data_IF_245786531906
#
_entry.id   IF_245786531906
#
_cell.length_a   1.000
_cell.length_b   1.000
_cell.length_c   1.000
_cell.angle_alpha   90.00
_cell.angle_beta   90.00
_cell.angle_gamma   90.00
#
_symmetry.space_group_name_H-M   'P 1'
#
loop_
_entity.id
_entity.type
_entity.pdbx_description
1 polymer ?
#
# COMPACT_ATOMS: atom_id res chain seq x y z
N UNK A 1 32.27 -54.14 24.66
CA UNK A 1 32.30 -52.68 25.71
C UNK A 1 32.44 -51.85 24.59
N UNK A 2 30.96 -50.73 24.81
CA UNK A 2 31.37 -49.07 23.59
C UNK A 2 30.78 -49.07 22.17
N UNK A 3 30.26 -48.92 21.81
CA UNK A 3 29.73 -48.07 20.47
C UNK A 3 30.09 -46.96 20.44
N UNK A 4 31.37 -46.19 19.81
CA UNK A 4 31.50 -45.19 19.13
C UNK A 4 30.02 -44.38 18.46
N UNK A 5 29.43 -43.84 19.28
CA UNK A 5 28.71 -42.55 18.87
C UNK A 5 28.82 -41.64 17.94
N UNK A 6 28.97 -41.29 16.58
CA UNK A 6 29.67 -40.47 16.28
C UNK A 6 28.59 -39.37 16.09
N UNK A 7 28.56 -38.51 17.04
CA UNK A 7 27.35 -37.28 17.04
C UNK A 7 27.18 -36.42 15.51
N UNK A 8 26.14 -36.87 15.28
CA UNK A 8 25.87 -35.72 13.94
C UNK A 8 25.35 -34.66 14.41
N UNK A 9 26.81 -33.57 14.89
CA UNK A 9 26.46 -31.70 14.72
C UNK A 9 25.27 -31.55 13.43
N UNK A 10 24.36 -31.58 13.45
CA UNK A 10 23.35 -30.87 13.00
C UNK A 10 23.25 -29.44 13.40
N UNK A 11 24.35 -28.91 12.64
CA UNK A 11 24.23 -27.37 12.91
C UNK A 11 22.86 -26.80 12.23
N UNK A 12 22.45 -26.49 13.52
CA UNK A 12 20.99 -25.24 13.04
C UNK A 12 21.45 -24.40 12.33
N UNK A 13 21.68 -24.41 10.92
CA UNK A 13 21.44 -22.70 10.17
C UNK A 13 19.95 -22.47 10.80
N UNK A 14 20.22 -21.46 11.76
CA UNK A 14 19.14 -20.63 11.65
C UNK A 14 19.36 -19.80 10.47
N UNK A 15 18.59 -20.27 9.58
CA UNK A 15 17.54 -19.56 8.80
C UNK A 15 17.16 -18.04 9.16
N UNK A 16 17.66 -17.53 9.79
CA UNK A 16 17.34 -16.03 10.08
C UNK A 16 16.89 -15.77 8.39
N UNK A 17 15.40 -16.05 8.06
CA UNK A 17 14.68 -15.52 7.22
C UNK A 17 14.60 -14.28 7.84
N UNK A 18 15.36 -13.48 7.56
CA UNK A 18 15.26 -12.01 7.57
C UNK A 18 13.77 -11.80 7.37
N UNK A 19 13.02 -11.56 8.52
CA UNK A 19 11.30 -11.16 8.11
C UNK A 19 11.21 -10.58 7.02
N UNK A 20 10.33 -10.68 6.35
CA UNK A 20 10.16 -9.77 4.91
C UNK A 20 9.49 -8.51 4.95
N UNK A 21 10.52 -7.31 5.00
CA UNK A 21 10.43 -6.34 5.20
C UNK A 21 8.72 -5.39 5.36
N UNK A 22 8.79 -5.37 6.93
CA UNK A 22 7.81 -4.46 7.45
C UNK A 22 8.55 -3.30 7.60
N UNK A 23 8.11 -2.09 7.07
CA UNK A 23 8.84 -0.49 7.43
C UNK A 23 7.51 0.50 7.91
N UNK A 24 7.94 1.71 8.07
CA UNK A 24 6.92 2.30 7.97
C UNK A 24 6.59 3.66 6.94
N UNK A 25 6.06 4.48 6.53
CA UNK A 25 5.72 5.80 5.81
C UNK A 25 4.26 6.70 6.61
N UNK A 26 5.58 8.13 6.47
CA UNK A 26 4.00 9.09 6.88
C UNK A 26 3.57 9.91 5.64
N UNK A 27 2.54 9.65 5.31
CA UNK A 27 2.03 10.13 4.46
C UNK A 27 1.20 11.91 4.81
N UNK A 28 1.55 13.00 4.06
CA UNK A 28 1.10 13.57 4.21
C UNK A 28 -0.39 13.90 3.28
N UNK A 29 -1.36 14.92 3.42
CA UNK A 29 -2.19 15.60 3.15
C UNK A 29 -2.01 16.18 2.01
N UNK A 30 -2.72 16.37 0.28
CA UNK A 30 -1.71 17.24 -0.28
C UNK A 30 -3.07 18.38 -0.15
N UNK A 31 -4.25 18.39 -0.30
CA UNK A 31 -5.46 18.67 -0.12
C UNK A 31 -5.29 19.82 1.16
N UNK A 32 -4.93 19.37 2.43
CA UNK A 32 -4.67 20.15 4.06
C UNK A 32 -2.96 19.97 4.15
N UNK A 33 -2.40 20.45 3.82
CA UNK A 33 -0.98 20.18 3.98
C UNK A 33 -0.39 20.75 5.65
N UNK A 34 -1.62 21.27 6.64
CA UNK A 34 -1.24 21.91 7.46
C UNK A 34 -1.54 20.71 8.92
N UNK A 35 -2.34 19.76 8.52
CA UNK A 35 -2.31 18.30 8.55
C UNK A 35 -1.87 17.78 9.15
N UNK A 36 -1.80 16.80 10.20
CA UNK A 36 -0.50 15.92 11.19
C UNK A 36 -0.64 14.81 9.71
N UNK A 37 0.42 14.69 9.62
CA UNK A 37 0.71 13.08 8.55
C UNK A 37 -0.17 11.97 9.27
N UNK A 38 -0.42 10.85 8.13
CA UNK A 38 -0.69 9.73 8.96
C UNK A 38 0.51 8.51 8.63
N UNK A 39 0.52 7.97 9.63
CA UNK A 39 1.90 6.39 9.89
C UNK A 39 1.19 5.23 9.12
N UNK A 40 1.33 4.96 8.39
CA UNK A 40 1.12 3.34 7.47
C UNK A 40 2.56 2.58 7.76
N UNK A 41 2.14 1.67 8.27
CA UNK A 41 3.01 0.53 8.38
C UNK A 41 2.75 -0.01 6.84
N UNK A 42 3.60 -0.91 6.02
CA UNK A 42 3.78 -1.51 4.34
C UNK A 42 4.91 -2.86 5.15
N UNK A 43 4.08 -4.01 4.51
CA UNK A 43 4.73 -5.29 4.37
C UNK A 43 4.79 -5.35 2.74
N UNK A 44 5.13 -6.77 2.45
CA UNK A 44 4.85 -7.03 1.09
C UNK A 44 3.15 -7.24 0.38
N UNK A 45 3.37 -6.80 -0.22
CA UNK A 45 1.22 -6.29 -1.30
C UNK A 45 1.04 -5.75 0.37
N UNK A 46 1.17 -4.98 1.46
CA UNK A 46 0.11 -4.67 2.52
C UNK A 46 0.23 -3.61 2.92
N UNK A 47 -0.90 -2.45 3.02
CA UNK A 47 -0.40 -1.36 3.91
C UNK A 47 -1.49 -1.03 5.00
N UNK A 48 -0.98 -0.76 6.16
CA UNK A 48 -2.24 -0.78 7.12
C UNK A 48 -1.44 0.81 8.28
N UNK A 49 -2.69 0.77 8.75
CA UNK A 49 -3.08 1.91 9.72
C UNK A 49 -4.02 2.23 10.64
N UNK A 50 -4.24 3.18 11.41
CA UNK A 50 -5.51 3.22 12.08
C UNK A 50 -6.80 3.27 11.72
N UNK A 51 -6.68 3.52 10.29
CA UNK A 51 -7.93 4.13 9.97
C UNK A 51 -7.77 3.48 8.77
N UNK A 52 -7.14 2.30 8.06
CA UNK A 52 -6.37 1.96 6.84
C UNK A 52 -6.00 0.40 6.92
N UNK A 53 -6.45 -0.83 5.87
CA UNK A 53 -6.24 -1.72 5.99
C UNK A 53 -5.94 -2.20 4.44
N UNK A 54 -5.20 -2.51 3.56
CA UNK A 54 -5.47 -2.78 2.22
C UNK A 54 -4.04 -3.62 1.79
N UNK A 55 -4.33 -5.35 0.87
CA UNK A 55 -3.74 -6.18 0.39
C UNK A 55 -3.49 -6.19 -1.00
N UNK A 56 -3.17 -6.68 -1.46
CA UNK A 56 -3.10 -7.08 -3.02
C UNK A 56 -2.86 -8.33 -2.89
N UNK A 57 -4.43 -9.19 -3.29
CA UNK A 57 -4.04 -10.10 -3.29
C UNK A 57 -3.14 -11.35 -4.84
N UNK A 58 -2.79 -12.26 -4.56
CA UNK A 58 -2.45 -13.21 -5.85
C UNK A 58 -3.50 -13.16 -6.95
N UNK A 59 -5.05 -12.88 -7.00
CA UNK A 59 -5.41 -12.49 -8.02
C UNK A 59 -4.77 -11.16 -8.56
N UNK A 60 -4.15 -9.86 -7.90
CA UNK A 60 -4.16 -9.11 -8.62
C UNK A 60 -5.48 -8.14 -8.07
N UNK A 61 -5.90 -8.06 -7.56
CA UNK A 61 -6.62 -7.15 -6.68
C UNK A 61 -6.68 -6.68 -5.15
N UNK A 62 -6.78 -5.18 -4.93
CA UNK A 62 -6.65 -4.82 -3.89
C UNK A 62 -7.78 -4.86 -3.08
N UNK A 63 -7.78 -5.75 -2.02
CA UNK A 63 -8.85 -5.70 -0.96
C UNK A 63 -8.34 -5.47 0.22
N UNK A 64 -9.70 -4.74 0.83
CA UNK A 64 -9.80 -4.30 2.31
C UNK A 64 -10.38 -3.37 2.69
N UNK A 65 -9.95 -2.66 3.53
CA UNK A 65 -10.83 -1.50 4.41
C UNK A 65 -10.14 0.02 4.23
N UNK A 66 -11.24 1.31 4.04
CA UNK A 66 -10.93 1.67 4.76
C UNK A 66 -11.89 2.49 5.66
N UNK A 67 -11.83 2.62 6.84
CA UNK A 67 -12.40 2.45 8.19
C UNK A 67 -13.94 1.23 8.64
N UNK A 68 -14.76 1.79 8.05
CA UNK A 68 -16.14 0.10 7.60
C UNK A 68 -16.27 0.35 6.45
N UNK A 69 -15.68 0.93 5.36
CA UNK A 69 -15.66 0.93 3.75
C UNK A 69 -15.06 0.00 3.00
N UNK A 70 -15.64 -0.63 2.29
CA UNK A 70 -14.99 -1.97 1.82
C UNK A 70 -13.96 -1.41 0.68
N UNK A 71 -13.05 -1.84 0.26
CA UNK A 71 -12.24 -1.23 -0.93
C UNK A 71 -12.11 -2.30 -1.86
N UNK A 72 -12.34 -2.60 -3.03
CA UNK A 72 -11.96 -3.57 -3.81
C UNK A 72 -11.85 -3.16 -5.57
N UNK A 73 -10.52 -3.02 -5.61
CA UNK A 73 -9.96 -2.71 -7.34
C UNK A 73 -9.16 -3.80 -7.65
N UNK A 74 -9.66 -4.49 -8.87
CA UNK A 74 -9.06 -5.50 -9.48
C UNK A 74 -7.93 -4.57 -10.56
N UNK A 75 -6.53 -5.20 -10.63
CA UNK A 75 -5.68 -4.91 -12.17
C UNK A 75 -6.70 -5.51 -12.98
N UNK A 76 -6.98 -4.12 -14.33
CA UNK A 76 -7.29 -4.79 -15.67
C UNK A 76 -6.27 -5.42 -16.39
N UNK A 77 -6.70 -6.55 -16.89
CA UNK A 77 -5.98 -7.38 -17.67
C UNK A 77 -5.47 -6.82 -18.99
N UNK A 78 -6.28 -5.62 -19.57
CA UNK A 78 -5.83 -5.33 -20.46
C UNK A 78 -5.31 -3.84 -20.45
N UNK A 79 -4.69 -2.87 -19.44
CA UNK A 79 -4.01 -2.03 -19.05
C UNK A 79 -3.45 -2.41 -17.59
N UNK A 80 -2.23 -2.85 -17.27
CA UNK A 80 -1.32 -2.98 -15.76
C UNK A 80 -1.80 -1.91 -15.13
N UNK A 81 -1.64 -0.75 -15.39
CA UNK A 81 -2.04 0.44 -14.78
C UNK A 81 -3.01 0.74 -14.79
N UNK A 82 -4.10 0.27 -15.03
CA UNK A 82 -5.21 0.35 -15.29
C UNK A 82 -5.98 -0.41 -13.73
N UNK A 83 -7.01 -0.11 -12.61
CA UNK A 83 -7.41 -0.32 -11.86
C UNK A 83 -9.05 -0.27 -11.80
N UNK A 84 -9.83 -1.15 -11.68
CA UNK A 84 -11.43 -0.94 -11.77
C UNK A 84 -12.16 -1.76 -10.22
N UNK A 85 -13.47 -1.34 -10.08
CA UNK A 85 -13.89 -2.42 -9.62
C UNK A 85 -15.21 -1.37 -8.95
N UNK A 86 -15.77 -2.20 -8.04
CA UNK A 86 -17.16 -1.18 -7.24
C UNK A 86 -16.52 0.31 -6.63
N UNK A 87 -15.20 0.31 -6.12
CA UNK A 87 -15.19 1.16 -5.32
C UNK A 87 -14.24 2.29 -6.04
N UNK A 88 -13.92 2.40 -7.41
CA UNK A 88 -13.73 3.19 -8.39
C UNK A 88 -13.09 2.93 -9.41
N UNK A 89 -12.37 3.55 -10.46
CA UNK A 89 -11.61 3.47 -11.89
C UNK A 89 -10.24 4.57 -11.91
N UNK A 90 -9.15 3.57 -11.81
CA UNK A 90 -7.88 4.15 -11.36
C UNK A 90 -6.72 3.94 -12.53
N UNK A 91 -5.96 4.97 -12.65
CA UNK A 91 -5.21 4.53 -14.02
C UNK A 91 -3.40 4.93 -13.09
N UNK A 92 -3.19 4.11 -12.46
CA UNK A 92 -1.76 4.60 -11.55
C UNK A 92 -0.35 4.12 -12.25
N UNK A 93 0.49 5.22 -12.55
CA UNK A 93 1.50 5.00 -14.19
C UNK A 93 2.99 5.71 -12.54
N UNK A 94 3.70 4.67 -12.56
CA UNK A 94 5.22 4.97 -11.61
C UNK A 94 5.54 6.52 -12.98
N UNK A 95 6.34 7.21 -12.26
CA UNK A 95 7.47 8.12 -13.29
C UNK A 95 8.10 7.45 -13.76
N UNK A 96 9.06 8.05 -15.46
CA UNK A 96 9.95 7.13 -15.44
C UNK A 96 11.28 7.10 -14.46
N UNK A 97 11.12 8.38 -13.74
CA UNK A 97 12.49 8.06 -12.67
C UNK A 97 11.87 7.55 -11.71
N UNK A 98 11.13 6.57 -11.38
CA UNK A 98 10.55 6.17 -9.80
C UNK A 98 10.31 6.98 -8.98
N UNK A 99 10.46 8.44 -9.07
CA UNK A 99 10.62 9.50 -7.81
C UNK A 99 9.15 9.61 -7.68
N UNK A 100 8.30 9.36 -8.39
CA UNK A 100 6.55 9.65 -8.30
C UNK A 100 5.57 8.75 -8.74
N UNK A 101 4.36 9.03 -8.33
CA UNK A 101 2.99 8.06 -9.09
C UNK A 101 2.41 8.76 -9.54
N UNK A 102 1.67 8.71 -10.78
CA UNK A 102 1.01 9.37 -11.20
C UNK A 102 -0.73 8.63 -11.19
N UNK A 103 -1.22 9.57 -10.26
CA UNK A 103 -2.98 8.42 -10.13
C UNK A 103 -3.91 9.74 -10.89
N UNK A 104 -4.88 9.17 -11.81
CA UNK A 104 -5.75 9.66 -12.66
C UNK A 104 -7.33 9.24 -12.24
N UNK A 105 -8.77 9.23 -12.20
CA UNK A 105 -9.77 8.58 -11.96
C UNK A 105 -10.78 8.93 -11.15
N UNK A 106 -11.25 7.92 -10.37
CA UNK A 106 -12.15 8.37 -9.12
C UNK A 106 -12.17 7.16 -8.60
N UNK A 107 -12.79 7.58 -7.17
CA UNK A 107 -13.34 6.73 -6.01
C UNK A 107 -14.65 7.06 -5.91
N UNK A 108 -15.45 5.92 -5.11
CA UNK A 108 -16.42 6.40 -4.47
C UNK A 108 -16.16 5.27 -2.91
N UNK A 109 -15.40 6.23 -1.67
CA UNK A 109 -15.36 6.25 -0.65
C UNK A 109 -16.68 6.39 0.45
N UNK A 110 -17.13 6.22 1.52
CA UNK A 110 -17.73 6.49 2.16
C UNK A 110 -18.96 6.98 1.96
N UNK A 111 -19.86 6.82 1.25
CA UNK A 111 -20.86 7.38 0.48
C UNK A 111 -20.43 8.39 -0.70
N UNK A 112 -19.03 9.39 -0.93
CA UNK A 112 -19.11 9.98 -1.76
C UNK A 112 -18.74 9.37 -2.98
N UNK A 113 -20.06 10.02 -3.76
CA UNK A 113 -19.73 9.64 -5.49
C UNK A 113 -18.68 9.75 -5.97
N UNK A 114 -18.14 9.29 -6.86
CA UNK A 114 -16.87 10.10 -7.82
C UNK A 114 -15.96 11.11 -7.06
N UNK A 115 -15.49 10.84 -6.08
CA UNK A 115 -14.30 11.73 -5.45
C UNK A 115 -13.03 11.54 -6.66
N UNK A 116 -12.70 12.67 -6.96
CA UNK A 116 -11.66 12.78 -8.05
C UNK A 116 -10.55 12.59 -7.07
N UNK A 117 -9.35 11.96 -7.64
CA UNK A 117 -8.21 11.18 -7.11
C UNK A 117 -7.10 11.58 -7.86
N UNK A 118 -7.31 12.81 -8.63
CA UNK A 118 -6.23 12.65 -9.83
C UNK A 118 -5.09 13.46 -8.98
N UNK A 119 -3.94 12.76 -9.03
CA UNK A 119 -2.51 13.48 -8.59
C UNK A 119 -1.09 13.43 -8.85
N UNK A 120 -0.41 14.12 -8.23
CA UNK A 120 1.04 13.12 -8.24
C UNK A 120 1.82 13.30 -6.61
N UNK A 121 2.04 11.82 -6.96
CA UNK A 121 2.80 11.69 -5.49
C UNK A 121 3.84 11.14 -5.21
N UNK A 122 4.87 12.24 -4.52
CA UNK A 122 5.76 11.69 -4.69
C UNK A 122 6.22 10.83 -3.63
N UNK A 123 7.66 9.70 -4.00
CA UNK A 123 7.85 8.57 -3.62
C UNK A 123 9.23 8.95 -2.78
N UNK A 124 9.48 8.65 -1.54
CA UNK A 124 10.18 8.21 -0.92
C UNK A 124 11.69 7.13 -1.11
N UNK A 125 12.51 7.61 -0.14
CA UNK A 125 13.78 6.65 -0.69
C UNK A 125 13.51 5.50 0.10
N UNK A 126 14.37 4.39 -0.16
CA UNK A 126 14.29 2.85 0.66
C UNK A 126 13.49 2.15 0.86
N UNK A 127 13.70 1.04 1.41
CA UNK A 127 13.20 -0.50 1.25
C UNK A 127 11.72 -0.26 1.39
N UNK A 128 11.22 0.08 2.69
CA UNK A 128 9.42 0.59 2.60
C UNK A 128 8.87 1.08 1.42
N UNK A 129 9.48 2.51 0.55
CA UNK A 129 8.83 2.91 -0.34
C UNK A 129 9.12 2.50 -1.35
N UNK A 130 10.36 1.33 -1.88
CA UNK A 130 10.21 0.40 -2.95
C UNK A 130 9.40 -0.57 -2.81
N UNK A 131 8.47 -0.85 -2.08
CA UNK A 131 7.30 -1.85 -1.62
C UNK A 131 6.15 -0.90 -2.56
N UNK A 132 6.00 -0.25 -2.00
CA UNK A 132 5.38 0.96 -2.79
C UNK A 132 5.32 1.37 -3.94
N UNK A 133 6.49 1.11 -4.41
CA UNK A 133 6.83 1.50 -6.16
C UNK A 133 6.64 -0.18 -6.60
N UNK A 134 6.65 -1.02 -5.81
CA UNK A 134 5.84 -2.34 -6.72
C UNK A 134 4.61 -2.62 -6.49
N UNK A 135 3.87 -2.33 -5.79
CA UNK A 135 2.07 -1.70 -5.32
C UNK A 135 1.97 -0.14 -5.46
N UNK A 136 1.64 0.29 -6.61
CA UNK A 136 1.89 1.72 -6.26
C UNK A 136 0.20 2.47 -6.31
N UNK A 137 -0.65 1.26 -6.50
CA UNK A 137 -2.11 1.40 -6.08
C UNK A 137 -2.33 1.43 -4.38
N UNK A 138 -1.49 0.98 -3.96
CA UNK A 138 -1.59 0.84 -2.39
C UNK A 138 -1.16 2.38 -2.18
N UNK A 139 -0.06 3.22 -2.58
CA UNK A 139 0.17 4.48 -2.10
C UNK A 139 -0.86 5.23 -2.59
N UNK A 140 -1.41 4.97 -3.91
CA UNK A 140 -2.99 5.98 -4.33
C UNK A 140 -3.68 6.12 -3.43
N UNK A 141 -4.41 4.76 -3.08
CA UNK A 141 -5.90 4.44 -1.92
C UNK A 141 -4.95 5.36 -0.77
N UNK A 142 -3.94 5.12 -0.25
CA UNK A 142 -3.56 5.12 1.50
C UNK A 142 -3.60 6.92 1.15
N UNK A 143 -2.96 7.94 0.20
CA UNK A 143 -3.01 9.00 -0.21
C UNK A 143 -4.43 9.89 -0.14
N UNK A 144 -5.16 8.88 -0.87
CA UNK A 144 -6.27 9.48 -0.96
C UNK A 144 -7.23 9.19 0.45
N UNK A 145 -7.40 8.04 1.28
CA UNK A 145 -8.07 8.19 2.18
C UNK A 145 -7.29 9.09 3.49
N UNK A 146 -5.61 9.39 3.16
CA UNK A 146 -5.32 10.41 4.15
C UNK A 146 -5.96 11.83 4.11
N UNK A 147 -6.00 12.57 2.67
CA UNK A 147 -6.69 13.83 2.16
C UNK A 147 -8.53 13.51 3.13
N UNK A 148 -8.91 12.51 2.81
CA UNK A 148 -10.13 12.50 3.48
C UNK A 148 -10.26 12.63 4.69
N UNK A 149 -9.20 12.00 5.85
CA UNK A 149 -9.53 12.06 7.15
C UNK A 149 -8.65 13.40 7.62
N UNK A 150 -7.60 13.63 6.88
CA UNK A 150 -6.86 15.77 6.65
C UNK A 150 -8.86 16.71 7.15
N UNK A 151 -9.29 16.23 5.65
CA UNK A 151 -10.78 17.22 5.62
C UNK A 151 -11.84 16.90 6.62
N UNK A 152 -11.64 15.78 7.11
CA UNK A 152 -13.06 15.20 8.40
C UNK A 152 -11.85 16.04 9.67
N UNK A 153 -10.73 15.91 9.99
CA UNK A 153 -10.38 16.64 11.19
C UNK A 153 -10.24 18.04 11.32
N UNK A 154 -10.93 18.75 10.37
CA UNK A 154 -11.38 19.96 10.31
C UNK A 154 -13.12 20.61 10.02
N UNK A 155 -13.80 19.32 9.92
CA UNK A 155 -15.26 19.40 10.62
C UNK A 155 -15.76 19.13 12.00
#
# INVERSE_FOLDING_TARGET
MRPIYLSLLLAAACATSRASGSGTVALKSFGYPAARPETYSVGKGLISGSNLELRVDDAGCVRGFYRSEPINLCRDAADPNHWVGANGDLIVVPSPDRKAVNVQGWMNIRGIQQLDVTQVIPLGNGPTWDELRRNPVLLAIATTTTDLDARRSRA
#
